data_IF_232014847972
#
_entry.id   IF_232014847972
#
_cell.length_a   1.000
_cell.length_b   1.000
_cell.length_c   1.000
_cell.angle_alpha   90.00
_cell.angle_beta   90.00
_cell.angle_gamma   90.00
#
_symmetry.space_group_name_H-M   'P 1'
#
loop_
_entity.id
_entity.type
_entity.pdbx_description
1 polymer ?
#
# COMPACT_ATOMS: atom_id res chain seq x y z
N UNK A 1 -3.67 36.41 -14.67
CA UNK A 1 -3.14 36.30 -13.13
C UNK A 1 -3.95 35.44 -12.61
N UNK A 2 -3.04 34.53 -11.72
CA UNK A 2 -3.75 33.03 -10.67
C UNK A 2 -4.00 32.02 -12.13
N UNK A 3 -3.51 30.56 -11.97
CA UNK A 3 -2.18 30.23 -10.73
C UNK A 3 -1.51 29.30 -11.35
N UNK A 4 -0.05 29.00 -11.63
CA UNK A 4 1.02 28.26 -11.50
C UNK A 4 0.67 27.40 -10.05
N UNK A 5 -0.38 26.41 -10.11
CA UNK A 5 -0.56 25.64 -8.83
C UNK A 5 1.26 24.46 -9.58
N UNK A 6 1.69 24.41 -8.98
CA UNK A 6 2.68 23.80 -9.16
C UNK A 6 2.76 22.55 -8.11
N UNK A 7 1.86 21.31 -8.42
CA UNK A 7 1.35 20.40 -7.48
C UNK A 7 2.50 19.54 -7.64
N UNK A 8 3.66 20.51 -6.54
CA UNK A 8 4.33 19.14 -6.01
C UNK A 8 3.38 17.90 -5.95
N UNK A 9 4.36 17.26 -6.99
CA UNK A 9 3.48 15.60 -6.76
C UNK A 9 3.76 15.40 -5.72
N UNK A 10 3.21 15.14 -4.82
CA UNK A 10 3.10 14.38 -3.50
C UNK A 10 3.43 12.79 -4.05
N UNK A 11 4.00 11.99 -3.69
CA UNK A 11 4.28 10.66 -4.56
C UNK A 11 3.95 10.25 -3.52
N UNK A 12 2.35 9.37 -3.82
CA UNK A 12 1.46 9.01 -3.24
C UNK A 12 2.36 7.22 -2.97
N UNK A 13 1.49 6.73 -1.61
CA UNK A 13 2.12 5.32 -1.76
C UNK A 13 1.81 4.32 -2.86
N UNK A 14 0.25 4.73 -3.01
CA UNK A 14 -0.24 4.41 -4.52
C UNK A 14 0.44 4.32 -5.50
N UNK A 15 1.40 5.64 -5.79
CA UNK A 15 2.38 5.73 -7.00
C UNK A 15 4.14 4.84 -6.88
N UNK A 16 4.35 5.08 -5.56
CA UNK A 16 5.37 4.51 -5.11
C UNK A 16 5.50 2.57 -5.26
N UNK A 17 3.71 1.92 -5.14
CA UNK A 17 3.64 0.78 -5.38
C UNK A 17 2.93 0.41 -6.56
N UNK A 18 3.18 1.28 -7.87
CA UNK A 18 2.62 0.81 -8.82
C UNK A 18 3.09 -0.44 -9.32
N UNK A 19 4.19 -0.54 -9.52
CA UNK A 19 4.93 -2.12 -10.68
C UNK A 19 3.77 -3.32 -9.79
N UNK A 20 3.56 -3.44 -8.43
CA UNK A 20 3.25 -4.29 -7.72
C UNK A 20 1.92 -4.33 -7.65
N UNK A 21 1.22 -3.19 -7.86
CA UNK A 21 -0.65 -2.62 -7.37
C UNK A 21 -1.29 -4.24 -7.86
N UNK A 22 -1.37 -4.46 -8.79
CA UNK A 22 -2.27 -5.55 -9.16
C UNK A 22 -1.61 -7.31 -9.11
N UNK A 23 -0.52 -7.35 -8.72
CA UNK A 23 -0.14 -8.59 -8.08
C UNK A 23 -0.34 -9.03 -6.89
N UNK A 24 -0.34 -8.00 -5.82
CA UNK A 24 -0.72 -7.88 -4.50
C UNK A 24 -2.02 -8.25 -3.90
N UNK A 25 -2.64 -9.26 -3.23
CA UNK A 25 -4.31 -9.08 -3.00
C UNK A 25 -4.04 -7.94 -1.43
N UNK A 26 -4.24 -7.08 -1.77
CA UNK A 26 -3.75 -5.30 -0.88
C UNK A 26 -5.12 -5.79 0.71
N UNK A 27 -6.06 -6.63 -0.18
CA UNK A 27 -7.31 -7.14 1.07
C UNK A 27 -6.87 -8.17 2.34
N UNK A 28 -5.88 -8.93 1.88
CA UNK A 28 -5.15 -9.85 2.00
C UNK A 28 -4.13 -9.42 2.94
N UNK A 29 -3.47 -8.60 2.94
CA UNK A 29 -2.26 -7.97 3.53
C UNK A 29 -3.05 -6.54 4.94
N UNK A 30 -4.13 -6.07 4.31
CA UNK A 30 -4.57 -5.10 5.10
C UNK A 30 -4.96 -6.01 6.62
N UNK A 31 -5.65 -7.07 6.38
CA UNK A 31 -6.34 -7.92 7.04
C UNK A 31 -5.03 -8.85 8.23
N UNK A 32 -4.03 -9.19 7.51
CA UNK A 32 -2.86 -9.79 8.00
C UNK A 32 -2.04 -8.99 8.88
N UNK A 33 -1.53 -8.09 8.75
CA UNK A 33 -0.45 -7.00 8.65
C UNK A 33 -1.25 -5.87 9.83
N UNK A 34 -2.27 -5.55 9.48
CA UNK A 34 -2.96 -4.56 9.62
C UNK A 34 -4.12 -4.43 11.11
N UNK A 35 -4.84 -5.66 10.67
CA UNK A 35 -6.18 -6.04 11.39
C UNK A 35 -7.42 -5.28 10.47
N UNK A 36 -7.07 -4.86 9.56
CA UNK A 36 -8.33 -3.83 9.02
C UNK A 36 -8.59 -4.66 7.86
N UNK A 37 -9.77 -4.00 7.13
CA UNK A 37 -10.56 -4.14 6.26
C UNK A 37 -9.89 -3.58 4.79
N UNK A 38 -10.15 -4.48 3.47
CA UNK A 38 -9.47 -3.93 2.34
C UNK A 38 -9.80 -2.87 2.05
N UNK A 39 -11.29 -2.26 2.53
CA UNK A 39 -11.36 -1.01 2.18
C UNK A 39 -11.09 0.34 2.80
N UNK A 40 -10.61 -0.23 3.99
CA UNK A 40 -10.01 0.66 4.74
C UNK A 40 -8.22 0.90 4.33
N UNK A 41 -7.82 -0.11 3.48
CA UNK A 41 -6.17 0.18 2.72
C UNK A 41 -6.73 0.36 1.36
N UNK A 42 -7.73 0.41 0.46
CA UNK A 42 -7.81 1.66 -0.47
C UNK A 42 -8.70 2.95 -0.34
N UNK A 43 -8.94 2.99 0.58
CA UNK A 43 -9.19 4.86 1.07
C UNK A 43 -7.69 5.15 1.24
N UNK A 44 -7.02 4.50 1.76
CA UNK A 44 -5.30 4.95 2.29
C UNK A 44 -5.12 5.41 0.83
N UNK A 45 -4.54 4.38 0.01
CA UNK A 45 -4.38 4.70 -1.35
C UNK A 45 -4.95 5.21 -2.03
N UNK A 46 -6.32 5.53 -1.86
CA UNK A 46 -6.65 6.48 -3.09
C UNK A 46 -6.80 8.37 -2.35
N UNK A 47 -6.47 8.47 -1.13
CA UNK A 47 -5.98 9.65 0.08
C UNK A 47 -7.53 10.19 0.50
N UNK A 48 -8.61 9.15 0.16
CA UNK A 48 -9.99 9.55 0.57
C UNK A 48 -10.33 8.59 1.71
N UNK A 49 -10.95 8.56 2.84
CA UNK A 49 -12.02 7.27 3.17
C UNK A 49 -13.52 7.42 2.99
N UNK A 50 -14.12 6.47 3.58
CA UNK A 50 -15.28 5.95 3.67
C UNK A 50 -16.23 7.48 3.42
N UNK A 51 -16.11 8.44 4.08
CA UNK A 51 -16.85 9.98 4.31
C UNK A 51 -16.32 10.91 3.51
N UNK A 52 -15.36 10.41 2.60
CA UNK A 52 -14.69 11.43 1.79
C UNK A 52 -13.96 12.64 2.60
N UNK A 53 -13.37 12.26 3.55
CA UNK A 53 -11.84 12.78 4.45
C UNK A 53 -10.78 12.59 3.48
N UNK A 54 -9.56 13.09 3.68
CA UNK A 54 -8.71 13.10 3.59
C UNK A 54 -8.08 12.28 4.00
N UNK A 55 -7.39 10.80 3.80
CA UNK A 55 -6.68 9.60 4.81
C UNK A 55 -5.14 9.41 4.46
N UNK A 56 -4.21 9.20 4.98
CA UNK A 56 -3.54 9.02 4.25
C UNK A 56 -2.29 7.54 5.16
N UNK A 57 -1.19 6.95 4.37
CA UNK A 57 -0.83 6.42 5.99
C UNK A 57 0.45 7.08 6.75
N UNK A 58 0.02 7.30 8.02
CA UNK A 58 1.06 7.80 8.92
C UNK A 58 2.60 6.91 8.98
N UNK A 59 3.24 8.11 9.85
CA UNK A 59 4.60 7.16 10.00
C UNK A 59 4.65 5.74 10.39
N UNK A 60 3.89 5.39 11.58
CA UNK A 60 3.99 3.80 12.12
C UNK A 60 3.42 2.96 11.05
N UNK A 61 1.95 3.28 10.42
CA UNK A 61 1.41 2.45 9.35
C UNK A 61 2.55 2.46 8.27
N UNK A 62 3.03 2.95 7.45
CA UNK A 62 4.01 3.09 6.46
C UNK A 62 5.36 2.85 6.72
N UNK A 63 6.00 2.40 7.91
CA UNK A 63 6.99 1.34 8.49
C UNK A 63 6.44 0.19 8.79
N UNK A 64 5.27 -0.20 8.98
CA UNK A 64 4.41 -1.50 9.14
C UNK A 64 4.44 -2.12 7.91
N UNK A 65 4.13 -1.25 6.54
CA UNK A 65 3.56 -1.41 5.25
C UNK A 65 4.59 -1.85 4.82
N UNK A 66 5.98 -1.64 4.75
CA UNK A 66 7.40 -1.72 4.22
C UNK A 66 7.94 -3.10 5.21
N UNK A 67 7.60 -3.22 6.09
CA UNK A 67 8.01 -4.61 6.99
C UNK A 67 7.08 -5.95 6.38
N UNK A 68 5.60 -5.57 6.09
CA UNK A 68 4.87 -6.48 5.32
C UNK A 68 4.78 -7.31 4.06
N UNK A 69 5.49 -5.75 3.09
CA UNK A 69 6.29 -5.55 1.75
C UNK A 69 7.31 -6.58 1.90
N UNK A 70 8.27 -6.34 2.86
CA UNK A 70 9.46 -7.10 3.11
C UNK A 70 9.43 -8.92 3.08
N UNK A 71 8.32 -8.76 4.74
CA UNK A 71 7.94 -10.34 4.88
C UNK A 71 6.88 -11.20 3.42
N UNK A 72 6.13 -10.31 2.93
CA UNK A 72 5.69 -10.77 1.50
C UNK A 72 7.05 -11.33 0.53
N UNK A 73 7.84 -10.65 0.41
CA UNK A 73 8.88 -10.89 -0.67
C UNK A 73 9.74 -12.18 -0.06
N UNK A 74 9.81 -12.18 0.94
CA UNK A 74 10.43 -13.62 1.52
C UNK A 74 9.54 -14.60 1.37
N UNK A 75 8.38 -14.83 1.36
CA UNK A 75 7.54 -15.61 1.61
C UNK A 75 7.29 -16.05 0.20
N UNK A 76 6.96 -15.36 -0.68
CA UNK A 76 6.98 -15.54 -1.92
C UNK A 76 8.42 -16.13 -2.60
N UNK A 77 9.90 -15.99 -2.14
CA UNK A 77 11.35 -16.72 -2.56
C UNK A 77 10.91 -18.31 -2.15
N UNK A 78 10.42 -18.06 -0.30
CA UNK A 78 10.61 -19.09 -0.02
C UNK A 78 9.29 -20.49 -0.71
N UNK A 79 8.62 -19.95 -1.40
CA UNK A 79 8.04 -20.91 -1.99
C UNK A 79 8.44 -21.17 -3.22
N UNK A 80 8.89 -20.35 -3.99
CA UNK A 80 9.74 -20.92 -5.23
C UNK A 80 10.68 -21.73 -4.49
N UNK A 81 11.72 -21.37 -3.71
CA UNK A 81 12.81 -22.36 -3.22
C UNK A 81 12.44 -23.91 -3.03
N UNK A 82 11.03 -23.94 -2.78
CA UNK A 82 10.28 -25.34 -2.26
C UNK A 82 10.02 -25.97 -3.45
N UNK A 83 10.15 -25.44 -4.82
CA UNK A 83 9.32 -26.11 -6.23
C UNK A 83 10.33 -27.01 -6.35
N UNK A 84 10.63 -28.30 -6.29
CA UNK A 84 11.18 -29.12 -6.62
C UNK A 84 11.29 -29.53 -7.73
N UNK A 85 12.31 -29.74 -8.72
CA UNK A 85 12.56 -29.63 -9.90
C UNK A 85 13.78 -30.71 -10.69
#
# INVERSE_FOLDING_TARGET
MGRNMTVTERTTMKSQLNDILVAISWGVLARDYFTKSASWFYNKFNGIDGNGKPTDFNAEERAQLKGALCDLADRIRKAADSIEI
#
